data_IF_289357435377
#
_entry.id   IF_289357435377
#
_cell.length_a   1.000
_cell.length_b   1.000
_cell.length_c   1.000
_cell.angle_alpha   90.00
_cell.angle_beta   90.00
_cell.angle_gamma   90.00
#
_symmetry.space_group_name_H-M   'P 1'
#
loop_
_entity.id
_entity.type
_entity.pdbx_description
1 polymer ?
#
# COMPACT_ATOMS: atom_id res chain seq x y z
N UNK A 1 -46.11 -14.11 -3.19
CA UNK A 1 -45.21 -14.00 -1.85
C UNK A 1 -43.71 -14.50 -2.48
N UNK A 2 -43.63 -15.20 -3.14
CA UNK A 2 -41.94 -15.40 -3.52
C UNK A 2 -41.52 -14.73 -4.40
N UNK A 3 -42.31 -13.62 -5.31
CA UNK A 3 -41.66 -12.81 -6.36
C UNK A 3 -40.87 -11.78 -5.40
N UNK A 4 -41.07 -11.11 -4.01
CA UNK A 4 -40.56 -10.48 -3.71
C UNK A 4 -39.35 -10.68 -2.91
N UNK A 5 -39.41 -11.85 -2.77
CA UNK A 5 -37.99 -12.50 -1.96
C UNK A 5 -37.27 -12.71 -2.75
N UNK A 6 -37.09 -12.71 -4.09
CA UNK A 6 -36.37 -12.88 -5.06
C UNK A 6 -36.01 -11.45 -5.48
N UNK A 7 -36.45 -10.32 -5.63
CA UNK A 7 -36.30 -8.95 -5.49
C UNK A 7 -35.18 -8.44 -4.47
N UNK A 8 -35.62 -8.79 -3.40
CA UNK A 8 -34.68 -8.77 -2.29
C UNK A 8 -33.36 -9.64 -2.30
N UNK A 9 -33.06 -10.61 -2.44
CA UNK A 9 -32.29 -11.35 -2.62
C UNK A 9 -31.21 -10.72 -4.10
N UNK A 10 -31.69 -10.92 -5.22
CA UNK A 10 -30.79 -9.84 -6.02
C UNK A 10 -30.79 -8.61 -5.72
N UNK A 11 -31.31 -7.64 -5.10
CA UNK A 11 -31.01 -6.03 -4.45
C UNK A 11 -29.96 -6.29 -3.69
N UNK A 12 -29.81 -7.27 -2.86
CA UNK A 12 -28.76 -7.56 -1.63
C UNK A 12 -27.78 -7.59 -2.48
N UNK A 13 -27.48 -9.17 -3.37
CA UNK A 13 -26.41 -9.58 -4.05
C UNK A 13 -26.01 -8.06 -4.86
N UNK A 14 -26.41 -7.16 -5.27
CA UNK A 14 -25.93 -6.30 -6.52
C UNK A 14 -25.34 -5.02 -4.87
N UNK A 15 -25.83 -4.94 -3.64
CA UNK A 15 -25.61 -4.02 -3.26
C UNK A 15 -24.29 -4.24 -2.68
N UNK A 16 -24.38 -5.35 -2.13
CA UNK A 16 -22.92 -6.58 -1.69
C UNK A 16 -21.69 -6.32 -2.93
N UNK A 17 -22.40 -6.45 -3.90
CA UNK A 17 -20.89 -6.11 -4.85
C UNK A 17 -20.26 -4.98 -5.21
N UNK A 18 -21.35 -3.88 -5.42
CA UNK A 18 -21.63 -2.67 -5.12
C UNK A 18 -20.59 -1.96 -4.05
N UNK A 19 -20.58 -2.56 -2.35
CA UNK A 19 -20.11 -2.70 -1.58
C UNK A 19 -18.21 -3.25 -1.66
N UNK A 20 -18.68 -4.64 -1.93
CA UNK A 20 -17.16 -5.17 -1.98
C UNK A 20 -16.11 -4.47 -2.93
N UNK A 21 -16.93 -4.17 -3.87
CA UNK A 21 -15.37 -4.08 -4.95
C UNK A 21 -15.00 -2.48 -4.93
N UNK A 22 -15.36 -1.66 -4.83
CA UNK A 22 -14.22 -0.78 -4.06
C UNK A 22 -13.56 -1.14 -2.88
N UNK A 23 -13.95 -1.69 -1.37
CA UNK A 23 -13.38 -2.23 -0.56
C UNK A 23 -11.67 -2.99 -1.27
N UNK A 24 -11.82 -3.90 -1.95
CA UNK A 24 -10.73 -4.64 -2.97
C UNK A 24 -9.98 -3.61 -3.24
N UNK A 25 -10.06 -2.43 -4.07
CA UNK A 25 -9.56 -1.68 -4.84
C UNK A 25 -8.76 -1.13 -3.82
N UNK A 26 -9.62 -0.21 -2.85
CA UNK A 26 -9.00 0.30 -1.70
C UNK A 26 -7.89 -0.17 -0.64
N UNK A 27 -7.89 -1.58 -0.79
CA UNK A 27 -6.91 -2.51 0.67
C UNK A 27 -5.54 -2.58 -0.29
N UNK A 28 -5.25 -2.74 -1.59
CA UNK A 28 -4.32 -2.56 -2.43
C UNK A 28 -3.76 -1.56 -2.67
N UNK A 29 -4.79 -0.46 -2.63
CA UNK A 29 -4.30 0.79 -2.86
C UNK A 29 -3.05 0.89 -1.67
N UNK A 30 -3.69 0.73 -0.17
CA UNK A 30 -3.31 0.77 0.98
C UNK A 30 -2.01 -0.15 0.95
N UNK A 31 -1.88 -1.20 0.74
CA UNK A 31 -0.67 -1.88 0.54
C UNK A 31 0.37 -1.70 -0.55
N UNK A 32 -0.10 -0.96 -1.55
CA UNK A 32 1.06 0.05 -2.47
C UNK A 32 1.72 1.47 -1.83
N UNK A 33 0.29 2.31 -1.42
CA UNK A 33 1.16 2.94 -0.45
C UNK A 33 1.92 2.65 0.59
N UNK A 34 1.96 1.57 1.58
CA UNK A 34 2.72 0.59 2.68
C UNK A 34 4.00 0.76 2.22
N UNK A 35 4.39 0.11 0.85
CA UNK A 35 5.81 -0.14 0.60
C UNK A 35 6.94 0.66 -0.01
N UNK A 36 6.22 1.98 0.94
CA UNK A 36 7.55 2.85 0.36
C UNK A 36 8.02 2.92 1.86
N UNK A 37 9.40 2.27 1.43
CA UNK A 37 10.57 2.18 2.73
C UNK A 37 11.33 3.75 2.54
N UNK A 38 11.64 4.11 3.58
CA UNK A 38 12.90 4.94 3.98
C UNK A 38 14.44 4.43 4.18
N UNK A 39 15.01 4.68 3.07
CA UNK A 39 16.31 4.71 3.67
C UNK A 39 17.30 6.08 3.37
N UNK A 40 18.19 6.00 4.98
CA UNK A 40 18.81 6.84 5.07
C UNK A 40 20.57 6.80 5.17
N UNK A 41 21.17 7.02 4.07
CA UNK A 41 22.53 7.09 4.42
C UNK A 41 23.80 7.46 5.53
N UNK A 42 24.09 6.51 5.57
CA UNK A 42 24.85 6.82 7.29
C UNK A 42 26.32 7.80 6.58
N UNK A 43 26.96 7.77 5.37
CA UNK A 43 28.18 8.28 5.41
C UNK A 43 27.92 9.70 4.85
N UNK A 44 26.67 10.27 4.15
CA UNK A 44 26.09 11.67 3.73
C UNK A 44 25.10 12.01 4.53
N UNK A 45 24.59 11.71 5.57
CA UNK A 45 22.93 11.90 5.83
C UNK A 45 22.15 12.00 4.86
N UNK A 46 21.92 11.78 3.11
CA UNK A 46 21.19 11.51 2.56
C UNK A 46 20.03 10.80 2.98
N UNK A 47 18.65 11.19 2.40
CA UNK A 47 17.44 10.72 2.90
C UNK A 47 16.61 10.10 1.54
N UNK A 48 16.67 9.15 1.28
CA UNK A 48 16.62 8.71 -0.19
C UNK A 48 14.75 7.86 0.51
N UNK A 49 13.62 7.89 -0.16
CA UNK A 49 12.07 7.63 -0.44
C UNK A 49 12.74 6.67 -1.49
N UNK A 50 12.77 5.34 -1.39
CA UNK A 50 12.44 3.81 -2.23
C UNK A 50 11.07 3.67 -2.04
N UNK A 51 10.34 3.35 -3.33
CA UNK A 51 9.07 2.53 -3.65
C UNK A 51 9.70 1.13 -3.32
N UNK A 52 10.74 0.36 -4.05
CA UNK A 52 10.50 -0.95 -4.48
C UNK A 52 12.12 -1.47 -3.82
N UNK A 53 12.63 -0.71 -2.67
CA UNK A 53 13.58 -2.13 -1.92
C UNK A 53 14.86 -2.57 -2.59
N UNK A 54 15.15 -1.68 -3.89
CA UNK A 54 15.95 -1.95 -4.72
C UNK A 54 17.79 -1.73 -4.80
N UNK A 55 17.70 -0.84 -4.51
CA UNK A 55 18.59 0.30 -4.14
C UNK A 55 19.09 -0.12 -2.85
N UNK A 56 20.51 -0.71 -2.98
CA UNK A 56 21.82 -0.97 -1.95
C UNK A 56 22.50 -0.03 -1.72
N UNK A 57 22.17 1.34 -2.18
CA UNK A 57 23.90 1.58 -2.65
C UNK A 57 23.61 3.46 -2.48
N UNK A 58 24.23 4.46 -1.86
CA UNK A 58 23.78 5.59 -1.98
C UNK A 58 24.10 6.61 -3.50
N UNK A 59 23.45 6.92 -3.94
CA UNK A 59 23.73 7.41 -5.48
C UNK A 59 24.73 8.64 -5.03
N UNK A 60 24.80 9.19 -3.66
CA UNK A 60 25.75 10.57 -3.88
C UNK A 60 26.99 10.08 -3.79
N UNK A 61 27.36 9.06 -2.43
CA UNK A 61 28.63 8.73 -2.11
C UNK A 61 28.85 6.93 -2.40
N UNK A 62 27.83 6.64 -2.76
CA UNK A 62 28.04 5.15 -3.25
C UNK A 62 28.35 4.31 -1.85
N UNK A 63 27.90 4.50 -0.80
CA UNK A 63 27.79 3.76 0.38
C UNK A 63 26.78 2.63 0.19
N UNK A 64 26.71 1.70 1.30
CA UNK A 64 25.63 1.09 1.57
C UNK A 64 24.04 1.68 2.38
N UNK A 65 23.18 1.76 2.04
CA UNK A 65 22.02 2.53 2.29
C UNK A 65 21.84 1.46 3.80
N UNK A 66 21.30 1.77 4.65
CA UNK A 66 20.75 1.49 5.48
C UNK A 66 19.61 1.54 5.75
N UNK A 67 18.33 1.04 5.92
CA UNK A 67 17.11 0.85 6.39
C UNK A 67 16.88 1.67 7.67
N UNK A 68 16.10 2.75 7.63
CA UNK A 68 15.60 3.13 8.97
C UNK A 68 14.45 2.61 9.66
N UNK A 69 14.83 1.68 10.55
CA UNK A 69 13.76 0.78 11.28
C UNK A 69 12.57 1.63 12.12
N UNK A 70 13.02 2.71 12.59
CA UNK A 70 12.14 3.84 13.30
C UNK A 70 11.21 4.22 12.42
N UNK A 71 11.14 4.10 10.96
CA UNK A 71 10.27 4.81 10.37
C UNK A 71 9.57 3.83 9.90
N UNK A 72 8.51 3.17 10.31
CA UNK A 72 7.67 2.40 9.69
C UNK A 72 6.76 2.87 8.70
N UNK A 73 6.71 1.82 7.76
CA UNK A 73 5.60 2.29 6.31
C UNK A 73 4.57 2.65 7.11
N UNK A 74 4.19 4.63 6.62
CA UNK A 74 3.33 4.85 6.68
C UNK A 74 3.87 6.27 8.00
N UNK A 75 4.04 7.61 7.68
CA UNK A 75 4.36 8.50 8.52
C UNK A 75 3.45 8.98 9.07
#
# INVERSE_FOLDING_TARGET
MASAAILWTVLGIVLLGLLALPLKEFIMYLISVNSRRHYSCPQCGERIMMEHGTASICSACGAALVEDPRRGPGG
#
